data_IF_550525829504
#
_entry.id   IF_550525829504
#
_cell.length_a   1.000
_cell.length_b   1.000
_cell.length_c   1.000
_cell.angle_alpha   90.00
_cell.angle_beta   90.00
_cell.angle_gamma   90.00
#
_symmetry.space_group_name_H-M   'P 1'
#
loop_
_entity.id
_entity.type
_entity.pdbx_description
1 polymer ?
#
# COMPACT_ATOMS: atom_id res chain seq x y z
N UNK A 1 -43.18 -12.28 10.49
CA UNK A 1 -42.22 -11.67 11.25
C UNK A 1 -40.65 -11.94 10.36
N UNK A 2 -40.12 -11.24 9.46
CA UNK A 2 -38.40 -11.05 8.88
C UNK A 2 -37.66 -11.02 9.70
N UNK A 3 -37.02 -12.13 9.77
CA UNK A 3 -35.58 -12.17 11.10
C UNK A 3 -34.75 -11.92 10.07
N UNK A 4 -34.26 -10.00 10.94
CA UNK A 4 -33.07 -9.27 9.72
C UNK A 4 -32.23 -10.49 11.03
N UNK A 5 -31.34 -11.08 10.59
CA UNK A 5 -29.95 -11.99 10.91
C UNK A 5 -29.43 -10.53 10.71
N UNK A 6 -28.90 -10.18 12.54
CA UNK A 6 -27.71 -9.08 12.67
C UNK A 6 -26.50 -8.76 11.27
N UNK A 7 -26.47 -7.58 10.63
CA UNK A 7 -25.39 -7.66 9.76
C UNK A 7 -24.27 -7.80 10.64
N UNK A 8 -23.65 -8.98 10.54
CA UNK A 8 -22.23 -9.77 11.05
C UNK A 8 -21.33 -8.22 10.64
N UNK A 9 -20.71 -7.65 11.55
CA UNK A 9 -19.72 -6.60 11.91
C UNK A 9 -18.99 -7.12 11.34
N UNK A 10 -18.31 -5.64 9.95
CA UNK A 10 -17.02 -6.22 9.52
C UNK A 10 -16.50 -6.76 10.20
N UNK A 11 -15.59 -7.45 9.46
CA UNK A 11 -14.14 -8.31 10.10
C UNK A 11 -13.12 -7.29 9.85
N UNK A 12 -12.08 -6.96 11.00
CA UNK A 12 -11.60 -6.01 10.90
C UNK A 12 -9.66 -7.29 10.64
N UNK A 13 -8.99 -6.97 10.10
CA UNK A 13 -7.61 -7.47 9.59
C UNK A 13 -6.81 -7.42 11.52
N UNK A 14 -6.24 -8.92 11.49
CA UNK A 14 -5.59 -8.94 12.65
C UNK A 14 -3.93 -9.56 12.64
N UNK A 15 -3.51 -9.39 13.01
CA UNK A 15 -1.81 -9.69 13.25
C UNK A 15 -1.54 -11.24 12.39
N UNK A 16 -2.73 -11.98 13.01
CA UNK A 16 -2.78 -13.54 12.42
C UNK A 16 -2.65 -13.44 10.84
N UNK A 17 -3.90 -12.43 10.25
CA UNK A 17 -4.67 -12.78 9.33
C UNK A 17 -2.97 -11.89 8.06
N UNK A 18 -2.93 -10.74 8.93
CA UNK A 18 -1.77 -10.12 8.27
C UNK A 18 -0.20 -10.83 7.68
N UNK A 19 -0.03 -11.64 8.97
CA UNK A 19 1.02 -12.44 8.87
C UNK A 19 0.70 -13.46 7.93
N UNK A 20 -0.45 -14.01 7.79
CA UNK A 20 -0.57 -15.04 6.65
C UNK A 20 -0.64 -14.39 5.22
N UNK A 21 -0.61 -13.00 5.45
CA UNK A 21 -0.53 -12.87 3.73
C UNK A 21 0.74 -11.57 3.08
N UNK A 22 0.99 -11.50 4.44
CA UNK A 22 2.31 -10.51 3.91
C UNK A 22 3.45 -11.79 3.47
N UNK A 23 4.81 -10.54 2.32
CA UNK A 23 5.75 -10.86 2.60
C UNK A 23 6.84 -11.29 3.37
N UNK A 24 7.61 -11.93 3.63
CA UNK A 24 8.68 -12.50 4.11
C UNK A 24 9.86 -12.40 3.49
N UNK A 25 10.83 -11.45 3.52
CA UNK A 25 12.18 -10.95 3.21
C UNK A 25 12.81 -10.88 3.66
N UNK A 26 14.23 -11.74 3.08
CA UNK A 26 15.76 -11.78 3.65
C UNK A 26 15.95 -10.54 4.23
N UNK A 27 15.93 -10.52 6.07
CA UNK A 27 16.48 -9.18 6.74
C UNK A 27 18.11 -9.17 6.48
N UNK A 28 18.55 -9.94 6.59
CA UNK A 28 20.18 -9.72 5.89
C UNK A 28 20.62 -9.17 4.56
N UNK A 29 19.33 -9.46 3.56
CA UNK A 29 19.45 -8.53 1.92
C UNK A 29 18.84 -7.00 2.05
N UNK A 30 17.72 -7.17 2.98
CA UNK A 30 16.83 -5.86 2.91
C UNK A 30 17.53 -4.75 4.10
N UNK A 31 18.79 -5.49 4.97
CA UNK A 31 19.51 -4.19 5.76
C UNK A 31 20.62 -3.87 4.84
N UNK A 32 21.63 -4.87 3.58
CA UNK A 32 22.50 -4.46 3.36
C UNK A 32 22.13 -3.53 1.97
N UNK A 33 21.48 -3.36 1.49
CA UNK A 33 20.71 -2.70 0.72
C UNK A 33 20.36 -1.31 1.37
N UNK A 34 19.88 -1.63 2.54
CA UNK A 34 19.54 0.15 2.95
C UNK A 34 20.62 0.35 3.44
N UNK A 35 22.06 -0.12 4.42
CA UNK A 35 23.18 0.54 4.51
C UNK A 35 23.89 1.12 3.71
N UNK A 36 23.62 0.29 2.18
CA UNK A 36 24.24 1.25 0.91
C UNK A 36 24.06 2.45 0.70
N UNK A 37 22.63 3.04 1.02
CA UNK A 37 22.10 4.36 0.47
C UNK A 37 21.92 5.51 1.84
N UNK A 38 23.29 4.84 3.03
CA UNK A 38 22.35 5.54 4.07
C UNK A 38 23.17 7.08 4.35
N UNK A 39 23.00 7.55 3.42
CA UNK A 39 23.14 9.34 3.19
C UNK A 39 21.34 9.92 3.78
N UNK A 40 20.42 9.06 3.98
CA UNK A 40 19.39 9.01 3.77
C UNK A 40 18.96 8.51 5.15
N UNK A 41 17.60 9.07 6.22
CA UNK A 41 17.38 8.90 7.85
C UNK A 41 17.27 7.36 7.47
N UNK A 42 17.36 7.08 9.06
CA UNK A 42 18.04 5.59 8.99
C UNK A 42 16.20 4.69 9.35
N UNK A 43 15.73 5.54 8.89
CA UNK A 43 13.71 5.32 8.90
C UNK A 43 13.33 5.65 7.37
N UNK A 44 14.13 5.93 6.16
CA UNK A 44 13.37 6.08 4.93
C UNK A 44 14.55 6.01 4.39
N UNK A 45 14.27 5.26 3.16
CA UNK A 45 15.45 4.93 2.06
C UNK A 45 14.79 5.33 0.42
N UNK A 46 15.85 6.00 -0.19
CA UNK A 46 15.09 6.32 -1.45
C UNK A 46 16.20 5.79 -2.53
N UNK A 47 15.29 4.33 -3.11
CA UNK A 47 16.27 3.73 -4.17
C UNK A 47 16.49 4.21 -5.36
N UNK A 48 16.01 5.51 -5.64
CA UNK A 48 16.14 5.69 -7.71
C UNK A 48 16.62 7.70 -7.03
N UNK A 49 17.57 7.44 -6.97
CA UNK A 49 18.66 9.50 -7.94
C UNK A 49 19.23 9.33 -9.07
N UNK A 50 19.57 8.07 -9.95
CA UNK A 50 20.09 8.84 -11.06
C UNK A 50 19.05 7.11 -12.19
N UNK A 51 18.19 7.84 -13.13
CA UNK A 51 17.70 7.34 -14.37
C UNK A 51 17.79 6.09 -14.72
N UNK A 52 17.48 5.27 -15.45
CA UNK A 52 15.81 5.29 -16.16
C UNK A 52 15.67 3.79 -16.40
N UNK A 53 14.45 3.73 -16.43
CA UNK A 53 13.90 1.88 -16.92
C UNK A 53 13.49 0.76 -16.32
N UNK A 54 14.63 0.16 -15.43
CA UNK A 54 13.96 -1.17 -14.55
C UNK A 54 14.98 -1.86 -14.38
N UNK A 55 14.81 -1.81 -13.21
CA UNK A 55 15.41 -2.24 -11.57
C UNK A 55 14.57 -3.72 -11.12
N UNK A 56 15.34 -4.50 -10.76
CA UNK A 56 14.84 -6.15 -10.12
C UNK A 56 15.26 -5.67 -8.98
N UNK A 57 14.14 -5.70 -8.00
CA UNK A 57 14.27 -5.98 -6.61
C UNK A 57 13.44 -7.23 -6.03
N UNK A 58 14.40 -7.90 -5.27
CA UNK A 58 13.31 -9.16 -5.06
C UNK A 58 12.68 -9.79 -5.92
N UNK A 59 13.40 -10.14 -7.29
CA UNK A 59 12.37 -11.24 -8.07
C UNK A 59 11.44 -10.03 -8.62
N UNK A 60 11.11 -8.46 -8.64
CA UNK A 60 10.29 -7.87 -9.22
C UNK A 60 10.66 -7.21 -10.11
N UNK A 61 10.06 -6.98 -11.56
CA UNK A 61 10.84 -5.89 -12.50
C UNK A 61 10.00 -5.09 -12.43
N UNK A 62 10.47 -3.62 -12.14
CA UNK A 62 10.27 -2.22 -11.27
C UNK A 62 10.77 -1.10 -12.43
N UNK A 63 9.54 -0.75 -13.35
CA UNK A 63 9.30 1.15 -14.20
C UNK A 63 9.12 1.91 -13.39
N UNK A 64 9.28 2.82 -13.72
CA UNK A 64 10.13 4.36 -13.41
C UNK A 64 8.79 4.70 -12.33
N UNK A 65 9.53 4.93 -11.02
CA UNK A 65 8.74 5.49 -10.09
C UNK A 65 9.46 5.93 -8.42
N UNK A 66 9.70 7.04 -7.75
CA UNK A 66 10.47 7.39 -6.80
C UNK A 66 9.98 5.88 -5.81
N UNK A 67 10.61 5.12 -5.56
CA UNK A 67 10.66 3.62 -4.50
C UNK A 67 11.13 4.34 -3.55
N UNK A 68 10.27 3.88 -2.31
CA UNK A 68 10.51 4.51 -0.76
C UNK A 68 10.67 3.17 0.13
N UNK A 69 11.89 3.07 0.78
CA UNK A 69 11.46 2.07 1.63
C UNK A 69 11.33 2.61 3.47
N UNK A 70 10.19 2.22 4.00
CA UNK A 70 10.09 3.25 5.39
C UNK A 70 9.65 1.96 6.25
N UNK A 71 10.55 1.83 7.07
CA UNK A 71 10.06 1.39 8.75
C UNK A 71 8.46 1.64 8.97
N UNK A 72 7.54 0.88 9.44
CA UNK A 72 6.37 0.51 10.05
C UNK A 72 6.03 0.25 11.14
N UNK A 73 5.05 0.21 11.76
CA UNK A 73 4.68 -0.89 12.94
C UNK A 73 3.79 -1.45 12.30
N UNK A 74 3.14 -2.71 13.36
CA UNK A 74 1.99 -3.41 12.66
C UNK A 74 0.73 -2.93 12.74
N UNK A 75 0.61 -1.76 13.65
CA UNK A 75 -0.54 -0.87 13.42
C UNK A 75 -0.78 -0.12 12.19
N UNK A 76 0.05 0.49 11.66
CA UNK A 76 -0.05 1.93 10.93
C UNK A 76 -0.15 0.58 9.39
N UNK A 77 0.20 -0.48 9.36
CA UNK A 77 0.14 -1.49 8.49
C UNK A 77 -1.90 -2.26 8.16
N UNK A 78 -2.30 -2.66 9.68
CA UNK A 78 -3.55 -2.72 9.97
C UNK A 78 -4.23 -1.69 9.51
N UNK A 79 -4.00 -0.47 10.35
CA UNK A 79 -4.96 0.75 9.73
C UNK A 79 -5.11 1.36 8.41
N UNK A 80 -4.36 0.83 7.70
CA UNK A 80 -4.27 0.97 5.88
C UNK A 80 -5.14 -0.55 5.50
N UNK A 81 -4.94 -1.21 6.38
CA UNK A 81 -5.47 -2.20 5.34
C UNK A 81 -7.50 -2.09 5.69
N UNK A 82 -7.53 -1.74 7.29
CA UNK A 82 -8.91 -1.48 7.72
C UNK A 82 -9.42 -0.35 6.86
N UNK A 83 -9.26 0.75 6.78
CA UNK A 83 -9.46 1.91 6.29
C UNK A 83 -9.92 1.38 4.42
N UNK A 84 -9.11 0.75 3.72
CA UNK A 84 -8.79 0.46 2.01
C UNK A 84 -9.06 -0.92 2.00
N UNK A 85 -9.60 -2.14 2.91
CA UNK A 85 -10.23 -3.59 2.60
C UNK A 85 -11.49 -3.74 3.57
N UNK A 86 -12.43 -3.98 2.75
CA UNK A 86 -13.34 -4.41 3.89
C UNK A 86 -12.98 -6.50 3.15
N UNK A 87 -13.11 -7.01 4.68
CA UNK A 87 -13.04 -8.59 5.13
C UNK A 87 -14.65 -9.19 4.46
N UNK A 88 -15.18 -9.46 3.68
CA UNK A 88 -16.10 -10.36 3.56
C UNK A 88 -16.55 -11.84 4.01
N UNK A 89 -17.42 -12.18 3.64
CA UNK A 89 -17.34 -13.66 3.72
C UNK A 89 -17.19 -14.94 5.23
N UNK A 90 -17.09 -16.21 4.76
CA UNK A 90 -17.21 -16.72 5.91
C UNK A 90 -15.13 -17.09 6.38
N UNK A 91 -15.25 -17.53 7.57
CA UNK A 91 -13.70 -17.37 8.38
C UNK A 91 -12.65 -18.53 7.44
N UNK A 92 -13.63 -19.61 6.99
CA UNK A 92 -12.56 -20.57 6.35
C UNK A 92 -12.78 -20.10 4.10
N UNK A 93 -13.49 -19.09 4.08
CA UNK A 93 -12.90 -18.92 3.13
C UNK A 93 -13.68 -17.12 3.18
N UNK A 94 -12.73 -16.07 3.28
CA UNK A 94 -12.36 -14.88 3.31
C UNK A 94 -12.33 -14.24 1.65
N UNK A 95 -12.95 -13.02 1.82
CA UNK A 95 -13.25 -12.41 0.13
C UNK A 95 -12.88 -10.87 0.74
N UNK A 96 -11.77 -10.24 -0.05
CA UNK A 96 -11.04 -8.80 0.36
C UNK A 96 -11.51 -8.35 -0.45
N UNK A 97 -12.32 -6.91 -0.42
CA UNK A 97 -12.57 -6.08 -1.40
C UNK A 97 -12.32 -4.73 -1.06
N UNK A 98 -11.74 -3.96 -2.19
CA UNK A 98 -11.25 -2.65 -2.08
C UNK A 98 -12.30 -1.38 -1.80
N UNK A 99 -11.85 -0.87 -0.76
CA UNK A 99 -13.04 0.81 -0.16
C UNK A 99 -12.40 1.55 -0.43
N UNK A 100 -13.37 2.16 -0.84
CA UNK A 100 -13.01 3.68 -1.73
C UNK A 100 -13.32 5.07 -0.84
N UNK A 101 -12.44 4.76 -0.05
CA UNK A 101 -12.45 5.61 1.15
C UNK A 101 -11.21 7.09 1.16
N UNK A 102 -11.92 8.00 0.39
CA UNK A 102 -11.17 9.21 0.24
C UNK A 102 -10.34 9.67 1.49
N UNK A 103 -11.27 10.18 2.22
CA UNK A 103 -10.77 11.05 3.29
C UNK A 103 -9.49 10.57 3.80
N UNK A 104 -9.80 8.99 4.13
CA UNK A 104 -8.63 8.08 4.36
C UNK A 104 -7.33 8.50 3.90
N UNK A 105 -7.50 8.44 2.09
CA UNK A 105 -6.63 8.42 1.42
C UNK A 105 -5.69 9.96 1.73
N UNK A 106 -6.50 10.99 1.63
CA UNK A 106 -6.44 12.40 2.15
C UNK A 106 -5.64 12.44 3.60
N UNK A 107 -5.85 11.88 4.69
CA UNK A 107 -5.38 11.69 5.49
C UNK A 107 -3.77 10.99 5.07
N UNK A 108 -3.65 9.34 4.93
CA UNK A 108 -2.77 9.40 4.76
C UNK A 108 -1.49 9.84 3.96
N UNK A 109 -1.91 10.45 2.67
CA UNK A 109 -0.78 11.48 1.64
C UNK A 109 -0.22 12.14 3.05
N UNK A 110 -1.01 12.88 3.73
CA UNK A 110 -0.61 14.01 4.21
C UNK A 110 0.04 13.70 5.31
N UNK A 111 -0.16 12.56 6.21
CA UNK A 111 0.62 11.87 6.89
C UNK A 111 1.80 11.75 6.70
N UNK A 112 2.52 11.46 5.58
CA UNK A 112 3.49 10.97 4.58
C UNK A 112 3.81 12.02 3.81
N UNK A 113 3.64 13.38 4.13
CA UNK A 113 3.97 14.60 3.00
C UNK A 113 4.19 14.25 1.81
N UNK A 114 2.73 13.90 1.30
CA UNK A 114 2.76 13.59 -0.19
C UNK A 114 1.77 14.44 -0.86
N UNK A 115 1.58 14.94 -2.13
CA UNK A 115 0.33 15.46 -3.22
C UNK A 115 -0.43 14.69 -2.22
N UNK A 116 -1.55 15.97 -1.96
CA UNK A 116 -2.88 15.48 -1.66
C UNK A 116 -4.11 15.25 -2.80
N UNK A 117 -4.82 14.13 -3.35
CA UNK A 117 -5.86 14.13 -3.65
C UNK A 117 -6.59 14.80 -3.75
N UNK A 118 -7.12 15.75 -4.99
CA UNK A 118 -8.27 16.47 -5.04
C UNK A 118 -9.34 15.78 -5.65
N UNK A 119 -11.05 16.25 -4.69
CA UNK A 119 -11.27 15.30 -4.57
C UNK A 119 -12.66 15.32 -6.18
N UNK A 120 -12.92 16.28 -6.62
CA UNK A 120 -13.63 16.94 -7.61
C UNK A 120 -12.79 16.54 -8.67
N UNK A 121 -11.85 16.77 -9.28
CA UNK A 121 -10.78 15.87 -9.74
C UNK A 121 -10.84 14.76 -9.87
N UNK A 122 -10.81 14.05 -8.84
CA UNK A 122 -11.01 12.16 -8.89
C UNK A 122 -12.48 12.01 -9.36
N UNK A 123 -13.13 12.71 -8.64
CA UNK A 123 -14.97 12.14 -9.70
C UNK A 123 -14.66 12.60 -11.07
N UNK A 124 -14.32 13.13 -11.48
CA UNK A 124 -14.28 13.55 -12.98
C UNK A 124 -13.20 12.20 -14.12
N UNK A 125 -12.52 11.99 -13.09
CA UNK A 125 -11.47 11.50 -14.30
C UNK A 125 -10.96 9.51 -13.99
N UNK A 126 -12.23 9.01 -13.17
CA UNK A 126 -11.59 7.57 -12.61
C UNK A 126 -12.37 6.66 -14.19
N UNK A 127 -10.98 6.05 -14.88
CA UNK A 127 -10.95 5.49 -16.14
C UNK A 127 -11.40 4.05 -15.81
N UNK A 128 -11.32 3.55 -14.37
CA UNK A 128 -11.36 2.26 -14.56
C UNK A 128 -12.22 1.52 -12.90
N UNK A 129 -12.77 2.85 -12.21
CA UNK A 129 -13.86 2.33 -11.76
C UNK A 129 -13.34 1.97 -9.91
N UNK A 130 -12.17 2.72 -9.81
CA UNK A 130 -11.37 1.86 -8.61
C UNK A 130 -10.58 3.06 -8.47
N UNK A 131 -10.63 3.93 -7.25
CA UNK A 131 -9.35 4.86 -6.61
C UNK A 131 -8.53 3.81 -6.07
N UNK A 132 -9.18 2.78 -5.36
CA UNK A 132 -8.36 1.82 -4.41
C UNK A 132 -8.43 0.04 -4.83
N UNK A 133 -7.33 -0.31 -4.84
CA UNK A 133 -7.39 -1.77 -6.12
C UNK A 133 -6.11 -2.62 -4.89
N UNK A 134 -6.68 -3.61 -4.41
CA UNK A 134 -6.16 -4.74 -3.09
C UNK A 134 -5.88 -6.04 -3.53
N UNK A 135 -4.60 -6.12 -4.04
CA UNK A 135 -3.98 -7.40 -4.94
C UNK A 135 -3.30 -8.51 -3.76
N UNK A 136 -4.05 -9.02 -3.15
CA UNK A 136 -3.77 -10.03 -2.16
C UNK A 136 -2.83 -12.03 -2.80
N UNK A 137 -3.37 -11.90 -3.99
CA UNK A 137 -2.53 -12.92 -4.47
C UNK A 137 -1.08 -12.64 -5.59
N UNK A 138 -0.68 -11.45 -5.09
CA UNK A 138 0.46 -11.22 -5.94
C UNK A 138 1.63 -10.98 -4.71
N UNK A 139 2.43 -11.82 -4.98
CA UNK A 139 3.73 -11.46 -3.62
C UNK A 139 4.24 -10.32 -4.46
N UNK A 140 4.82 -9.22 -3.92
CA UNK A 140 4.11 -9.13 -2.31
C UNK A 140 2.98 -8.43 -2.17
N UNK A 141 2.09 -8.64 -1.25
CA UNK A 141 0.59 -8.09 -0.94
C UNK A 141 0.46 -6.98 -1.04
N UNK A 142 -0.51 -6.13 -1.84
CA UNK A 142 -0.12 -4.78 -2.04
C UNK A 142 -1.64 -4.12 -2.27
N UNK A 143 -1.45 -2.58 -1.59
CA UNK A 143 -2.72 -1.56 -1.96
C UNK A 143 -1.69 -0.48 -3.17
N UNK A 144 -2.80 -0.71 -3.93
CA UNK A 144 -2.69 0.88 -4.95
C UNK A 144 -3.90 1.49 -4.99
N UNK A 145 -3.26 3.05 -4.38
CA UNK A 145 -3.89 4.32 -5.33
C UNK A 145 -3.68 4.73 -6.39
N UNK A 146 -4.72 4.70 -6.76
CA UNK A 146 -4.91 6.18 -8.42
C UNK A 146 -5.74 7.15 -8.29
N UNK A 147 -5.05 8.17 -8.33
CA UNK A 147 -5.77 9.28 -8.15
C UNK A 147 -5.30 10.73 -9.63
N UNK A 148 -6.16 11.67 -9.77
CA UNK A 148 -5.43 12.52 -10.79
C UNK A 148 -5.09 13.65 -9.83
N UNK A 149 -3.64 14.23 -9.66
CA UNK A 149 -3.02 15.29 -9.62
C UNK A 149 -4.03 16.71 -10.09
N UNK A 150 -4.46 17.54 -9.09
CA UNK A 150 -4.89 18.70 -9.95
C UNK A 150 -4.16 19.93 -10.58
N UNK A 151 -2.73 19.67 -9.74
CA UNK A 151 -1.59 20.74 -10.23
C UNK A 151 -1.27 20.49 -11.90
N UNK A 152 -1.03 19.44 -11.75
CA UNK A 152 -0.06 18.73 -13.34
C UNK A 152 -0.91 18.05 -14.10
N UNK A 153 -2.53 17.98 -13.73
CA UNK A 153 -3.24 17.06 -14.95
C UNK A 153 -2.91 15.29 -14.78
N UNK A 154 -1.78 15.46 -13.85
CA UNK A 154 -1.23 13.27 -14.03
C UNK A 154 -2.14 12.83 -13.16
N UNK A 155 -1.88 11.74 -13.63
CA UNK A 155 -2.37 10.50 -12.63
C UNK A 155 -1.14 9.89 -11.87
N UNK A 156 -1.71 10.23 -10.85
CA UNK A 156 -0.63 9.20 -9.42
C UNK A 156 -1.03 7.97 -9.42
N UNK A 157 -0.36 7.01 -9.70
CA UNK A 157 -0.45 5.54 -8.93
C UNK A 157 0.76 5.35 -7.47
N UNK A 158 0.05 5.30 -6.60
CA UNK A 158 0.73 4.60 -5.04
C UNK A 158 0.55 3.19 -5.29
N UNK A 159 1.51 2.39 -5.16
CA UNK A 159 1.22 1.36 -4.83
C UNK A 159 2.33 0.85 -3.45
N UNK A 160 1.59 0.33 -2.55
CA UNK A 160 2.57 -0.12 -1.10
C UNK A 160 2.23 -1.40 -0.97
N UNK A 161 3.08 -1.52 -1.05
CA UNK A 161 3.97 -3.21 -0.86
C UNK A 161 4.26 -3.69 1.26
N UNK A 162 3.52 -4.79 1.52
CA UNK A 162 3.90 -5.23 3.02
C UNK A 162 4.79 -6.22 3.74
N UNK A 163 6.13 -5.77 3.93
CA UNK A 163 7.00 -6.49 4.22
C UNK A 163 7.50 -6.65 5.37
N UNK A 164 7.78 -8.47 6.08
CA UNK A 164 8.53 -8.30 7.06
C UNK A 164 10.04 -8.92 7.05
N UNK A 165 10.79 -8.32 7.87
CA UNK A 165 11.74 -8.86 7.91
C UNK A 165 12.59 -8.41 9.12
N UNK A 166 13.06 -9.74 9.67
CA UNK A 166 13.92 -9.79 10.94
C UNK A 166 13.14 -9.17 12.08
N UNK A 167 11.50 -9.25 11.95
CA UNK A 167 10.75 -9.05 12.70
C UNK A 167 9.92 -7.31 12.94
N UNK A 168 10.62 -7.13 11.73
CA UNK A 168 10.51 -5.21 11.89
C UNK A 168 9.66 -5.36 10.31
N UNK A 169 8.40 -4.73 10.50
CA UNK A 169 7.72 -3.82 9.65
C UNK A 169 8.22 -3.08 8.01
N UNK A 170 7.77 -3.49 6.91
CA UNK A 170 8.09 -2.09 6.23
C UNK A 170 7.04 -1.77 5.66
N UNK A 171 6.64 -1.00 5.29
CA UNK A 171 5.79 -0.53 3.71
C UNK A 171 6.72 -0.30 2.51
N UNK A 172 7.24 -0.92 1.23
CA UNK A 172 7.30 -0.62 0.32
C UNK A 172 6.44 0.14 -0.90
N UNK A 173 7.17 1.61 -0.80
CA UNK A 173 6.02 2.36 -1.52
C UNK A 173 6.92 3.18 -2.91
N UNK A 174 5.86 2.78 -3.87
CA UNK A 174 6.39 3.28 -5.34
C UNK A 174 5.49 4.08 -5.66
N UNK A 175 5.40 5.00 -6.54
CA UNK A 175 5.00 5.99 -7.02
C UNK A 175 5.26 6.38 -8.78
N UNK A 176 4.10 6.12 -9.53
CA UNK A 176 3.93 5.93 -10.59
C UNK A 176 3.12 7.45 -11.80
N UNK A 177 3.92 7.73 -12.75
CA UNK A 177 3.32 8.88 -13.34
C UNK A 177 2.54 8.31 -14.55
#
# INVERSE_FOLDING_TARGET
>A
MISLQPLSKARVWTKEMFHSYISFVDGGKLHEEMQQYSNISHDRLKLNYYYPTFKKIAGVNIEIGSIFVYRSSLQECLELLNNFVEICGSFRAPIYNALQNFEALVHWTEAQLLEVPDYDHCQGYILNQELVRFDILNEPTSLQFKYKDHIDDTYILYQLSFLLARNQYFILRRKTF
#
